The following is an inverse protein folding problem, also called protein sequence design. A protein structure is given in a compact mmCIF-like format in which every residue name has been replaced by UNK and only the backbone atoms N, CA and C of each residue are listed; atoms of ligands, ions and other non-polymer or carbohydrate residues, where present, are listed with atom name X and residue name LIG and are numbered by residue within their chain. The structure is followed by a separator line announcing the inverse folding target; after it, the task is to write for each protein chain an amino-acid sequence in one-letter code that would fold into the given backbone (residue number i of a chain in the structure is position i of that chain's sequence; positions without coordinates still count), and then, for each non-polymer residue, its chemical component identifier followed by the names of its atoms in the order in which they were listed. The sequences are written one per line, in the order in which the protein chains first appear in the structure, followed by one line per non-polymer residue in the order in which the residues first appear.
data_IF_038929150704
#
_entry.id   IF_038929150704
#
_cell.length_a   1.000
_cell.length_b   1.000
_cell.length_c   1.000
_cell.angle_alpha   90.00
_cell.angle_beta   90.00
_cell.angle_gamma   90.00
#
_symmetry.space_group_name_H-M   'P 1'
#
loop_
_entity.id
_entity.type
_entity.pdbx_description
1 polymer ?
#
# COMPACT_ATOMS: atom_id res chain seq x y z
N UNK A 1 10.91 0.64 14.69
CA UNK A 1 9.49 0.60 14.52
C UNK A 1 9.01 -0.76 15.29
N UNK A 2 8.44 -0.98 15.96
CA UNK A 2 7.84 -2.58 16.01
C UNK A 2 6.92 -3.09 14.85
N UNK A 3 7.45 -3.74 14.00
CA UNK A 3 6.59 -3.90 13.33
C UNK A 3 5.01 -4.71 13.01
N UNK A 4 3.98 -4.15 13.03
CA UNK A 4 2.71 -4.56 13.16
C UNK A 4 2.53 -5.08 12.11
N UNK A 5 2.82 -5.20 11.11
CA UNK A 5 1.88 -5.69 9.94
C UNK A 5 2.85 -7.33 9.56
N UNK A 6 1.64 -7.91 9.48
CA UNK A 6 2.44 -9.43 8.88
C UNK A 6 2.66 -9.44 7.54
N UNK A 7 3.87 -10.29 7.51
CA UNK A 7 4.19 -10.05 6.03
C UNK A 7 3.81 -10.60 5.09
N UNK A 8 2.64 -11.19 5.47
CA UNK A 8 1.39 -11.45 4.40
C UNK A 8 0.55 -9.95 3.87
N UNK A 9 0.41 -9.35 4.82
CA UNK A 9 -0.59 -8.09 4.42
C UNK A 9 0.74 -6.74 4.11
N UNK A 10 1.54 -7.26 3.98
CA UNK A 10 2.46 -6.18 3.35
C UNK A 10 2.93 -6.64 2.06
N UNK A 11 2.83 -7.85 2.03
CA UNK A 11 3.25 -8.71 0.36
C UNK A 11 1.99 -8.25 -0.37
N UNK A 12 0.06 -8.48 0.38
CA UNK A 12 -0.55 -7.84 -0.17
C UNK A 12 -0.52 -5.89 -1.01
N UNK A 13 -0.15 -5.42 0.46
CA UNK A 13 -0.20 -3.83 0.18
C UNK A 13 0.91 -3.17 -1.15
N UNK A 14 2.27 -4.51 -1.34
CA UNK A 14 3.03 -3.91 -2.03
C UNK A 14 3.08 -4.30 -3.46
N UNK A 15 2.37 -5.38 -3.45
CA UNK A 15 1.58 -5.87 -4.80
C UNK A 15 0.22 -5.33 -5.22
N UNK A 16 -0.75 -4.79 -4.35
CA UNK A 16 -1.65 -4.03 -5.25
C UNK A 16 -1.03 -2.93 -5.54
N UNK A 17 -0.23 -2.42 -4.51
CA UNK A 17 0.34 -0.75 -5.07
C UNK A 17 0.97 -0.65 -5.97
N UNK A 18 2.01 -1.91 -6.67
CA UNK A 18 3.02 -2.35 -8.21
C UNK A 18 1.44 -2.23 -8.97
N UNK A 19 0.33 -3.06 -9.02
CA UNK A 19 -0.47 -3.13 -9.86
C UNK A 19 -1.21 -1.96 -10.18
N UNK A 20 -1.57 -1.14 -9.19
CA UNK A 20 -2.08 -0.17 -9.49
C UNK A 20 -1.36 1.30 -10.52
N UNK A 21 0.32 1.10 -10.08
CA UNK A 21 1.04 2.05 -10.82
C UNK A 21 1.01 1.70 -12.16
N UNK A 22 1.51 0.21 -12.11
CA UNK A 22 1.39 -0.20 -13.73
C UNK A 22 0.27 0.11 -14.57
N UNK A 23 -1.09 0.35 -13.70
CA UNK A 23 -2.22 0.10 -14.64
C UNK A 23 -1.85 1.64 -15.05
N UNK A 24 -1.89 2.44 -13.92
CA UNK A 24 -1.92 3.70 -14.00
C UNK A 24 -0.97 4.31 -15.23
N UNK A 25 0.20 3.71 -15.29
CA UNK A 25 1.38 3.82 -16.30
C UNK A 25 1.00 3.36 -17.52
N UNK A 26 0.24 1.91 -17.99
CA UNK A 26 -0.66 1.68 -18.64
C UNK A 26 -1.25 2.44 -19.87
N UNK A 27 -1.41 3.60 -19.46
CA UNK A 27 -2.53 4.31 -19.75
C UNK A 27 -4.45 3.54 -19.67
N UNK A 28 -4.01 2.69 -18.81
CA UNK A 28 -5.81 2.30 -18.95
C UNK A 28 -6.56 2.99 -17.89
N UNK A 29 -5.90 3.74 -17.07
CA UNK A 29 -6.72 4.59 -16.44
C UNK A 29 -6.23 5.91 -16.67
N UNK A 30 -7.08 6.75 -16.92
CA UNK A 30 -6.91 8.44 -17.79
C UNK A 30 -7.85 9.16 -16.80
N UNK A 31 -7.12 10.87 -16.77
CA UNK A 31 -7.62 11.85 -16.30
C UNK A 31 -7.32 11.87 -14.66
N UNK A 32 -8.42 12.37 -13.80
CA UNK A 32 -8.24 12.20 -12.12
C UNK A 32 -7.65 10.74 -11.71
N UNK A 33 -8.41 9.53 -12.28
CA UNK A 33 -8.43 8.35 -12.03
C UNK A 33 -6.81 8.05 -11.93
N UNK A 34 -6.23 8.51 -12.87
CA UNK A 34 -4.23 7.85 -13.39
C UNK A 34 -4.16 8.46 -11.93
N UNK A 35 -4.12 10.33 -11.66
CA UNK A 35 -3.41 10.76 -10.16
C UNK A 35 -4.11 10.26 -9.14
N UNK A 36 -5.21 9.75 -8.93
CA UNK A 36 -5.64 8.75 -8.08
C UNK A 36 -4.83 7.31 -7.62
N UNK A 37 -4.60 6.89 -8.72
CA UNK A 37 -4.15 5.61 -8.56
C UNK A 37 -2.51 5.57 -8.70
N UNK A 38 -1.88 6.58 -8.85
CA UNK A 38 -0.62 6.74 -8.49
C UNK A 38 -0.73 6.79 -7.28
N UNK A 39 -1.56 8.06 -6.55
CA UNK A 39 -1.19 8.25 -4.96
C UNK A 39 -1.82 7.54 -4.41
N UNK A 40 -2.34 6.62 -4.12
CA UNK A 40 -3.05 5.58 -3.61
C UNK A 40 -2.07 3.95 -3.77
N UNK A 41 -1.53 4.17 -4.75
CA UNK A 41 -0.10 3.23 -5.21
C UNK A 41 1.05 3.37 -4.63
N UNK A 42 1.39 4.15 -4.78
CA UNK A 42 2.40 4.79 -3.76
C UNK A 42 2.52 5.07 -2.30
N UNK A 43 1.27 5.12 -1.73
CA UNK A 43 0.90 5.21 -0.62
C UNK A 43 0.86 3.66 0.43
N UNK A 44 0.25 2.38 -0.53
CA UNK A 44 0.33 1.57 -0.33
C UNK A 44 1.72 0.69 -0.87
N UNK A 45 2.53 1.25 -1.55
CA UNK A 45 3.85 1.27 -1.55
C UNK A 45 4.47 1.03 -0.62
N UNK A 46 4.22 2.61 -0.01
CA UNK A 46 5.30 2.97 0.89
C UNK A 46 5.00 2.55 2.40
N UNK A 47 3.29 2.16 2.64
CA UNK A 47 3.26 1.66 3.96
C UNK A 47 3.39 -0.01 4.37
N UNK A 48 3.45 -0.73 2.82
CA UNK A 48 4.30 -2.15 2.29
C UNK A 48 5.37 -1.94 3.22
N UNK A 49 6.50 -1.39 2.05
CA UNK A 49 7.85 -1.32 2.74
C UNK A 49 8.39 -0.94 4.30
N UNK A 50 7.56 0.26 4.47
CA UNK A 50 7.89 0.70 6.03
C UNK A 50 7.53 -0.67 6.83
N UNK A 51 6.47 -1.36 6.55
CA UNK A 51 6.00 -2.94 7.64
C UNK A 51 5.65 -2.41 8.29
N UNK A 52 5.14 -0.73 9.12
CA UNK A 52 4.54 -0.25 9.68
C UNK A 52 3.35 0.48 9.69
N UNK A 53 1.87 0.29 9.70
CA UNK A 53 1.14 1.15 9.40
C UNK A 53 0.51 1.61 10.67
N UNK A 54 1.04 3.10 10.39
CA UNK A 54 0.78 4.03 11.85
C UNK A 54 -0.91 3.64 12.23
N UNK A 55 -1.63 3.28 11.36
CA UNK A 55 -3.19 3.01 11.58
C UNK A 55 -3.41 1.97 12.55
N UNK A 56 -2.80 1.14 12.06
CA UNK A 56 -2.66 -0.38 13.11
C UNK A 56 -2.00 -0.26 14.48
N UNK A 57 -0.96 0.94 14.73
CA UNK A 57 -0.67 0.96 16.02
C UNK A 57 -1.17 2.54 16.95
N UNK A 58 -2.03 2.70 16.04
CA UNK A 58 -3.20 4.03 16.56
C UNK A 58 -4.44 2.66 17.35
N UNK A 59 -4.88 2.16 16.30
CA UNK A 59 -5.34 1.32 16.69
C UNK A 59 -5.76 0.19 17.96
N UNK A 60 -4.22 0.14 17.96
CA UNK A 60 -3.08 -1.07 18.81
C UNK A 60 -3.93 -2.53 17.91
N UNK A 61 -4.07 -2.45 16.84
CA UNK A 61 -4.15 -3.78 16.05
C UNK A 61 -2.68 -4.34 15.65
N UNK A 62 -2.74 -5.35 15.99
CA UNK A 62 -1.29 -6.61 15.32
C UNK A 62 -1.92 -7.65 14.20
N UNK A 63 -1.70 -7.58 13.32
CA UNK A 63 -1.90 -8.86 12.28
C UNK A 63 -0.61 -9.49 12.41
N UNK A 64 0.84 -8.99 12.55
CA UNK A 64 1.73 -9.82 13.18
C UNK A 64 1.16 -10.62 14.52
N UNK A 65 1.15 -12.16 14.06
CA UNK A 65 1.33 -12.89 15.65
C UNK A 65 2.71 -13.34 15.60
#
# INVERSE_FOLDING_TARGET
MKTNESLLDRIIRVVLGVVLVVIAYLGVLTGAWQWVAYVVGAIALITGIVGFCPLYAVFGFQTKK
#
